data_IF_711365505136
#
_entry.id   IF_711365505136
#
_cell.length_a   1.000
_cell.length_b   1.000
_cell.length_c   1.000
_cell.angle_alpha   90.00
_cell.angle_beta   90.00
_cell.angle_gamma   90.00
#
_symmetry.space_group_name_H-M   'P 1'
#
loop_
_entity.id
_entity.type
_entity.pdbx_description
1 polymer ?
#
# COMPACT_ATOMS: atom_id res chain seq x y z
N UNK A 1 3.90 -3.32 17.77
CA UNK A 1 4.62 -2.68 17.05
C UNK A 1 5.92 -1.84 17.95
N UNK A 2 6.03 -1.42 18.76
CA UNK A 2 7.24 -1.04 19.40
C UNK A 2 7.88 -2.46 19.81
N UNK A 3 7.33 -3.60 19.89
CA UNK A 3 8.94 -4.58 20.11
C UNK A 3 9.68 -4.68 19.11
N UNK A 4 9.04 -4.50 17.47
CA UNK A 4 9.37 -4.67 16.20
C UNK A 4 10.53 -3.90 16.04
N UNK A 5 10.07 -2.28 16.59
CA UNK A 5 10.48 -1.35 16.11
C UNK A 5 11.77 -0.76 16.72
N UNK A 6 12.18 -1.30 17.89
CA UNK A 6 13.21 -1.41 19.26
C UNK A 6 14.00 -2.65 18.36
N UNK A 7 13.63 -4.08 18.51
CA UNK A 7 14.07 -5.03 17.65
C UNK A 7 15.30 -4.65 16.35
N UNK A 8 14.28 -4.04 14.89
CA UNK A 8 15.06 -3.59 14.17
C UNK A 8 16.08 -2.13 14.33
N UNK A 9 15.69 -1.21 15.54
CA UNK A 9 16.53 -0.07 15.72
C UNK A 9 17.57 -0.79 16.25
N UNK A 10 18.16 -1.90 16.80
CA UNK A 10 18.85 -2.18 18.07
C UNK A 10 20.22 -3.50 17.35
N UNK A 11 18.93 -4.10 16.35
CA UNK A 11 19.81 -5.21 15.98
C UNK A 11 20.29 -4.78 14.82
N UNK A 12 19.52 -4.16 13.79
CA UNK A 12 19.92 -3.78 12.72
C UNK A 12 20.15 -2.51 12.29
N UNK A 13 20.52 -1.66 13.42
CA UNK A 13 20.20 0.03 12.64
C UNK A 13 19.66 0.92 12.63
N UNK A 14 18.91 0.13 12.21
CA UNK A 14 17.02 1.08 11.25
C UNK A 14 16.93 2.18 12.28
N UNK A 15 15.83 3.52 11.73
CA UNK A 15 15.67 4.57 11.81
C UNK A 15 14.02 4.56 11.91
N UNK A 16 13.35 5.39 12.90
CA UNK A 16 12.07 5.49 12.57
C UNK A 16 12.16 6.94 11.64
N UNK A 17 11.52 6.66 10.38
CA UNK A 17 11.45 8.08 9.42
C UNK A 17 10.50 8.76 9.53
N UNK A 18 9.24 7.92 9.35
CA UNK A 18 7.31 8.10 9.76
C UNK A 18 6.77 7.86 10.38
N UNK A 19 5.87 8.14 10.76
CA UNK A 19 4.65 7.64 11.55
C UNK A 19 3.34 8.21 10.91
N UNK A 20 2.42 7.38 11.25
CA UNK A 20 1.22 7.06 9.91
C UNK A 20 0.18 6.93 11.39
N UNK A 21 -1.09 7.68 10.94
CA UNK A 21 -2.41 7.16 12.08
C UNK A 21 -3.50 6.98 11.02
N UNK A 22 -3.70 6.09 10.67
CA UNK A 22 -4.36 6.20 9.43
C UNK A 22 -5.71 5.33 9.92
N UNK A 23 -7.23 6.65 9.63
CA UNK A 23 -8.37 6.41 10.15
C UNK A 23 -9.48 6.06 8.67
N UNK A 24 -9.96 4.57 8.84
CA UNK A 24 -11.04 4.99 7.95
C UNK A 24 -12.18 5.08 8.51
N UNK A 25 -13.42 4.53 7.57
CA UNK A 25 -14.63 4.70 8.29
C UNK A 25 -14.49 3.83 9.48
N UNK A 26 -14.84 2.48 9.38
CA UNK A 26 -15.12 1.70 10.65
C UNK A 26 -13.73 1.14 11.11
N UNK A 27 -13.07 1.40 10.82
CA UNK A 27 -11.02 0.72 11.22
C UNK A 27 -10.12 1.62 11.03
N UNK A 28 -8.87 1.42 11.14
CA UNK A 28 -7.81 2.12 11.25
C UNK A 28 -7.06 1.16 12.12
N UNK A 29 -5.48 1.88 11.23
CA UNK A 29 -4.55 2.09 11.88
C UNK A 29 -3.12 2.60 12.44
N UNK A 30 -2.09 1.99 12.87
CA UNK A 30 -1.08 3.09 13.48
C UNK A 30 0.23 2.47 12.58
N UNK A 31 1.11 3.18 11.75
CA UNK A 31 1.98 2.64 11.07
C UNK A 31 3.64 3.29 11.25
N UNK A 32 4.61 2.50 11.51
CA UNK A 32 5.93 3.10 12.04
C UNK A 32 6.88 2.79 10.79
N UNK A 33 7.24 3.64 9.95
CA UNK A 33 8.34 3.20 8.51
C UNK A 33 9.92 3.41 9.17
N UNK A 34 10.13 1.71 9.66
CA UNK A 34 11.51 1.82 9.41
C UNK A 34 12.51 1.79 8.71
N UNK A 35 13.16 2.39 8.62
CA UNK A 35 14.31 2.66 7.16
C UNK A 35 15.68 1.90 7.90
N UNK A 36 16.61 1.21 6.99
CA UNK A 36 18.06 0.73 6.89
C UNK A 36 18.90 2.02 6.87
N UNK A 37 20.10 2.16 7.63
CA UNK A 37 21.13 3.19 7.92
C UNK A 37 21.52 3.32 6.01
N UNK A 38 21.55 2.63 5.03
CA UNK A 38 21.73 2.85 3.69
C UNK A 38 20.27 3.07 2.30
N UNK A 39 18.79 3.13 3.43
CA UNK A 39 17.82 3.44 3.13
C UNK A 39 17.83 2.74 1.87
N UNK A 40 17.91 1.24 1.83
CA UNK A 40 17.39 0.67 0.58
C UNK A 40 16.09 -0.10 1.43
N UNK A 41 16.14 -1.04 2.45
CA UNK A 41 15.12 -1.87 3.22
C UNK A 41 14.51 -0.96 3.97
N UNK A 42 13.07 -0.50 3.59
CA UNK A 42 11.73 -0.24 4.53
C UNK A 42 11.19 -1.16 4.91
N UNK A 43 11.19 -0.87 6.33
CA UNK A 43 10.06 -1.92 6.70
C UNK A 43 8.65 -0.99 7.23
N UNK A 44 7.15 -0.65 6.89
CA UNK A 44 6.17 -0.13 7.86
C UNK A 44 5.91 -1.49 8.95
N UNK A 45 5.74 -1.42 10.03
CA UNK A 45 5.55 -1.95 11.23
C UNK A 45 3.89 -1.30 11.23
N UNK A 46 2.65 -2.31 10.97
CA UNK A 46 1.22 -1.50 11.20
C UNK A 46 0.53 -2.58 12.33
N UNK A 47 0.01 -1.71 13.20
CA UNK A 47 -0.61 -1.94 14.50
C UNK A 47 -2.27 -1.65 14.49
N UNK A 48 -3.45 -2.25 14.50
CA UNK A 48 -4.51 -2.21 15.03
C UNK A 48 -4.91 -0.51 15.73
N UNK A 49 -5.63 0.23 15.16
CA UNK A 49 -5.66 1.18 15.98
C UNK A 49 -6.92 1.10 16.90
N UNK A 50 -8.21 0.50 16.48
CA UNK A 50 -9.56 0.55 16.89
C UNK A 50 -9.50 -1.43 17.10
N UNK A 51 -10.53 -1.49 18.31
CA UNK A 51 -10.44 -3.20 18.58
C UNK A 51 -11.71 -3.41 17.57
N UNK A 52 -10.78 -4.75 17.04
CA UNK A 52 -11.44 -5.73 16.47
C UNK A 52 -11.93 -5.15 14.86
N UNK A 53 -11.77 -6.20 14.27
CA UNK A 53 -12.75 -6.65 12.60
C UNK A 53 -12.10 -6.40 11.88
N UNK A 54 -10.61 -5.32 11.46
CA UNK A 54 -9.69 -4.95 10.44
C UNK A 54 -8.71 -5.46 9.65
N UNK A 55 -8.33 -5.05 8.71
CA UNK A 55 -7.46 -6.14 7.74
C UNK A 55 -6.30 -6.96 8.55
N UNK A 56 -5.71 -5.91 9.74
CA UNK A 56 -5.09 -6.24 10.39
C UNK A 56 -5.25 -7.45 11.07
N UNK A 57 -6.17 -7.92 12.20
CA UNK A 57 -6.42 -8.61 12.60
C UNK A 57 -6.99 -9.96 11.69
N UNK A 58 -7.63 -9.84 10.43
CA UNK A 58 -7.66 -10.55 9.72
C UNK A 58 -6.20 -11.25 9.16
N UNK A 59 -5.43 -10.89 8.97
CA UNK A 59 -4.17 -10.96 8.28
C UNK A 59 -3.43 -12.18 9.48
N UNK A 60 -3.96 -11.31 10.83
CA UNK A 60 -2.90 -11.89 12.08
C UNK A 60 -4.02 -13.63 12.65
N UNK A 61 -4.78 -13.43 12.22
CA UNK A 61 -5.66 -14.54 12.51
C UNK A 61 -5.52 -15.80 11.06
N UNK A 62 -5.20 -15.50 10.12
CA UNK A 62 -4.82 -16.10 9.33
C UNK A 62 -3.62 -16.36 8.98
N UNK A 63 -3.05 -15.68 9.42
CA UNK A 63 -1.22 -15.99 9.34
C UNK A 63 -1.11 -17.15 10.67
N UNK A 64 -1.84 -16.60 11.72
CA UNK A 64 -1.60 -17.02 12.65
C UNK A 64 -0.46 -16.60 13.72
N UNK A 65 -0.33 -15.31 13.54
CA UNK A 65 0.48 -14.01 14.18
C UNK A 65 0.85 -13.22 13.24
N UNK A 66 1.98 -12.64 14.32
CA UNK A 66 2.50 -11.28 13.45
C UNK A 66 3.79 -11.65 12.68
N UNK A 67 3.86 -11.27 11.58
CA UNK A 67 4.31 -11.52 9.97
C UNK A 67 4.92 -10.57 8.88
N UNK A 68 5.06 -11.12 7.70
CA UNK A 68 4.97 -10.06 6.56
C UNK A 68 4.18 -10.21 6.11
N UNK A 69 2.97 -8.83 5.70
CA UNK A 69 1.72 -9.07 5.20
C UNK A 69 2.04 -8.87 3.81
N UNK A 70 3.16 -8.28 3.16
CA UNK A 70 3.46 -8.28 1.68
C UNK A 70 4.53 -7.59 1.49
N UNK A 71 5.30 -7.99 0.62
CA UNK A 71 6.68 -7.46 0.10
C UNK A 71 6.49 -6.50 -1.21
N UNK A 72 6.95 -5.35 -1.11
CA UNK A 72 7.45 -4.16 -2.28
C UNK A 72 8.47 -4.71 -2.86
N UNK A 73 8.18 -4.63 -4.22
CA UNK A 73 9.13 -5.07 -5.17
C UNK A 73 8.93 -3.07 -6.31
N UNK A 74 10.90 -2.90 -6.33
CA UNK A 74 10.49 -1.97 -7.46
C UNK A 74 10.73 -2.53 -8.47
N UNK A 75 10.15 -1.74 -9.31
CA UNK A 75 10.52 -1.82 -11.09
C UNK A 75 10.64 -0.14 -11.87
N UNK A 76 10.90 -0.30 -12.74
CA UNK A 76 11.68 0.91 -13.81
C UNK A 76 10.44 1.24 -14.52
N UNK A 77 9.89 0.37 -15.02
CA UNK A 77 8.02 0.43 -16.26
C UNK A 77 7.35 -0.67 -15.52
N UNK A 78 6.62 0.21 -14.61
CA UNK A 78 5.53 -0.77 -13.49
C UNK A 78 4.10 -1.10 -15.07
N UNK A 79 3.92 -0.07 -15.78
CA UNK A 79 2.61 -0.13 -17.04
C UNK A 79 3.23 -1.75 -17.64
N UNK A 80 4.47 -1.54 -18.26
CA UNK A 80 4.98 -3.12 -18.73
C UNK A 80 4.96 -4.13 -17.89
N UNK A 81 5.66 -3.69 -16.69
CA UNK A 81 5.26 -5.14 -15.52
C UNK A 81 4.00 -5.44 -15.62
N UNK A 82 3.32 -4.65 -14.94
CA UNK A 82 1.60 -5.69 -15.04
C UNK A 82 1.63 -6.39 -16.18
N UNK A 83 1.43 -5.60 -17.50
CA UNK A 83 1.26 -6.76 -18.68
C UNK A 83 1.83 -7.57 -18.73
N UNK A 84 3.33 -7.78 -18.53
CA UNK A 84 3.91 -9.52 -18.09
C UNK A 84 3.17 -10.05 -17.01
N UNK A 85 3.54 -9.43 -15.94
CA UNK A 85 2.28 -10.08 -14.66
C UNK A 85 0.80 -10.68 -15.37
N UNK A 86 0.24 -9.88 -16.20
CA UNK A 86 -1.16 -10.47 -16.37
C UNK A 86 -0.71 -11.70 -17.47
N UNK A 87 -0.24 -11.29 -18.94
CA UNK A 87 0.28 -12.49 -19.54
C UNK A 87 1.19 -13.44 -18.57
N UNK A 88 1.66 -13.39 -17.78
CA UNK A 88 2.20 -14.52 -16.38
C UNK A 88 0.77 -15.31 -15.96
N UNK A 89 -0.14 -14.75 -15.68
CA UNK A 89 -1.36 -15.26 -15.20
C UNK A 89 -1.21 -14.79 -13.40
N UNK A 90 -0.68 -13.93 -12.90
CA UNK A 90 -0.37 -13.40 -11.62
C UNK A 90 -1.89 -12.80 -11.49
N UNK A 91 -2.61 -12.63 -10.36
CA UNK A 91 -3.76 -12.50 -10.15
C UNK A 91 -2.90 -11.25 -9.43
N UNK A 92 -4.00 -9.93 -9.74
CA UNK A 92 -3.59 -8.55 -9.07
C UNK A 92 -5.28 -8.11 -8.38
N UNK A 93 -4.90 -7.63 -7.21
CA UNK A 93 -6.23 -6.91 -6.62
C UNK A 93 -6.77 -6.28 -7.28
N UNK A 94 -8.13 -6.09 -7.06
CA UNK A 94 -9.15 -5.42 -7.59
C UNK A 94 -8.80 -4.23 -7.61
N UNK A 95 -9.11 -3.41 -8.72
CA UNK A 95 -8.73 -1.62 -8.90
C UNK A 95 -10.04 -1.22 -8.14
N UNK A 96 -9.46 -0.08 -7.67
CA UNK A 96 -10.25 0.63 -7.57
C UNK A 96 -10.91 1.14 -8.59
N UNK A 97 -12.49 1.63 -7.84
CA UNK A 97 -13.79 2.61 -8.68
C UNK A 97 -13.17 3.39 -10.25
N UNK A 98 -13.93 3.84 -10.73
CA UNK A 98 -13.66 4.71 -11.56
C UNK A 98 -13.37 6.06 -11.19
N UNK A 99 -14.59 6.63 -9.80
CA UNK A 99 -14.28 8.10 -9.38
C UNK A 99 -12.79 7.96 -8.67
N UNK A 100 -12.00 6.79 -8.49
CA UNK A 100 -10.40 7.22 -8.23
C UNK A 100 -9.95 8.00 -9.30
N UNK A 101 -9.94 6.99 -10.21
CA UNK A 101 -9.01 7.47 -12.02
C UNK A 101 -9.47 9.17 -12.00
N UNK A 102 -10.83 9.52 -12.17
CA UNK A 102 -10.90 10.69 -12.19
C UNK A 102 -11.07 11.73 -11.18
N UNK A 103 -10.64 11.57 -10.33
CA UNK A 103 -10.35 12.60 -8.87
C UNK A 103 -8.76 12.68 -9.08
N UNK A 104 -7.96 12.12 -9.95
CA UNK A 104 -6.21 12.02 -10.04
C UNK A 104 -6.05 13.70 -10.65
N UNK A 105 -6.50 14.28 -11.26
CA UNK A 105 -6.42 15.56 -11.89
C UNK A 105 -6.26 16.82 -10.56
N UNK A 106 -7.78 16.57 -9.74
CA UNK A 106 -7.79 16.92 -8.53
C UNK A 106 -6.95 17.04 -7.59
N UNK A 107 -6.49 15.76 -7.44
CA UNK A 107 -5.37 15.31 -6.45
C UNK A 107 -3.98 15.56 -6.64
N UNK A 108 -3.43 15.62 -7.61
CA UNK A 108 -2.18 15.73 -8.23
C UNK A 108 -2.36 16.45 -9.86
N UNK A 109 -2.45 17.68 -9.42
CA UNK A 109 -2.68 18.96 -10.45
C UNK A 109 -1.75 18.35 -11.43
N UNK A 110 -1.80 18.66 -12.78
CA UNK A 110 -0.60 18.11 -13.99
C UNK A 110 0.49 17.48 -13.64
N UNK A 111 0.16 15.98 -13.31
CA UNK A 111 0.98 15.02 -13.20
C UNK A 111 1.32 14.35 -14.74
N UNK A 112 0.66 14.62 -15.45
CA UNK A 112 1.05 13.76 -16.41
C UNK A 112 1.16 12.42 -16.54
N UNK A 113 0.54 11.56 -16.20
CA UNK A 113 0.31 9.84 -16.55
C UNK A 113 -0.60 10.28 -16.96
N UNK A 114 -1.15 9.19 -17.74
CA UNK A 114 -2.13 8.09 -19.11
C UNK A 114 -2.92 7.80 -17.99
N UNK A 115 -3.84 8.38 -17.62
CA UNK A 115 -4.85 7.81 -16.35
C UNK A 115 -5.92 6.96 -17.32
N UNK A 116 -6.04 6.56 -18.36
CA UNK A 116 -6.65 5.40 -18.75
C UNK A 116 -5.89 4.48 -18.92
N UNK A 117 -4.34 4.73 -19.44
CA UNK A 117 -3.52 3.42 -19.30
C UNK A 117 -3.54 2.76 -17.64
N UNK A 118 -3.76 3.74 -16.42
CA UNK A 118 -3.68 3.03 -15.45
C UNK A 118 -4.82 2.78 -14.97
N UNK A 119 -5.73 3.24 -15.23
CA UNK A 119 -7.61 2.70 -14.94
C UNK A 119 -7.00 1.11 -15.62
N UNK A 120 -7.18 0.99 -16.79
CA UNK A 120 -7.19 -0.47 -17.54
C UNK A 120 -6.51 -1.44 -16.96
N UNK A 121 -5.50 -1.14 -15.79
CA UNK A 121 -4.25 -2.28 -15.49
C UNK A 121 -4.43 -2.16 -13.77
N UNK A 122 -5.58 -0.85 -13.02
CA UNK A 122 -5.53 -0.95 -11.73
C UNK A 122 -4.42 -0.26 -11.24
N UNK A 123 -3.93 0.39 -11.48
CA UNK A 123 -2.76 1.01 -10.77
C UNK A 123 -2.88 2.41 -10.38
N UNK A 124 -2.33 2.25 -9.03
CA UNK A 124 -2.73 3.32 -8.32
C UNK A 124 -1.38 4.74 -8.30
N UNK A 125 -1.78 5.87 -8.53
CA UNK A 125 -1.25 6.98 -8.22
C UNK A 125 -1.15 7.84 -6.95
N UNK A 126 -0.05 8.10 -6.41
CA UNK A 126 0.55 9.40 -5.19
C UNK A 126 1.78 9.96 -5.50
N UNK A 127 2.14 11.22 -4.68
CA UNK A 127 3.00 11.48 -4.99
C UNK A 127 2.02 13.00 -4.06
N UNK A 128 3.61 13.90 -5.12
CA UNK A 128 2.90 15.03 -5.26
C UNK A 128 3.28 16.18 -6.75
N UNK A 129 2.21 17.38 -6.79
CA UNK A 129 2.62 17.73 -7.67
C UNK A 129 3.08 19.16 -7.77
N UNK A 130 3.53 19.20 -6.16
CA UNK A 130 3.72 20.86 -5.77
C UNK A 130 5.57 21.00 -6.22
N UNK A 131 6.02 22.24 -6.67
CA UNK A 131 7.45 22.23 -7.25
C UNK A 131 7.70 22.15 -8.42
N UNK A 132 8.70 21.91 -8.80
CA UNK A 132 9.44 22.69 -10.40
C UNK A 132 8.69 20.98 -10.90
N UNK A 133 9.27 19.95 -10.45
CA UNK A 133 8.87 18.47 -11.30
C UNK A 133 7.90 17.56 -10.52
N UNK A 134 6.69 17.12 -10.92
CA UNK A 134 5.83 15.83 -10.27
C UNK A 134 7.08 15.09 -9.83
N UNK A 135 6.68 14.75 -8.14
CA UNK A 135 7.20 13.48 -7.62
C UNK A 135 6.01 12.67 -7.61
N UNK A 136 5.99 11.30 -8.23
CA UNK A 136 4.75 10.37 -8.67
C UNK A 136 5.43 9.04 -7.83
N UNK A 137 4.58 8.12 -7.22
CA UNK A 137 4.41 7.01 -6.90
C UNK A 137 3.82 6.20 -7.67
N UNK A 138 3.82 5.26 -8.23
CA UNK A 138 2.86 4.51 -9.06
C UNK A 138 2.76 3.06 -8.17
N UNK A 139 2.19 2.34 -7.92
CA UNK A 139 1.52 1.35 -7.18
C UNK A 139 0.62 0.31 -7.83
N UNK A 140 0.87 -1.31 -7.59
CA UNK A 140 -0.06 -2.02 -8.02
C UNK A 140 -0.07 -3.26 -6.86
N UNK A 141 -0.70 -3.98 -6.60
CA UNK A 141 -0.95 -4.98 -5.59
C UNK A 141 -1.31 -6.42 -6.47
N UNK A 142 -0.71 -7.64 -5.87
CA UNK A 142 -1.34 -8.78 -6.12
C UNK A 142 -2.25 -9.52 -5.39
N UNK A 143 -3.10 -10.38 -6.04
CA UNK A 143 -3.97 -11.02 -4.39
C UNK A 143 -3.17 -11.91 -3.40
N UNK A 144 -3.46 -12.44 -2.75
CA UNK A 144 -2.50 -13.16 -1.90
C UNK A 144 -2.32 -14.18 -2.38
N UNK A 145 -0.88 -14.64 -2.23
CA UNK A 145 -0.26 -15.53 -2.97
C UNK A 145 0.44 -16.45 -1.91
N UNK A 146 0.95 -16.37 -1.09
CA UNK A 146 1.75 -17.48 0.04
C UNK A 146 0.26 -17.35 1.46
N UNK A 147 -0.33 -17.77 1.48
CA UNK A 147 -1.37 -17.81 2.55
C UNK A 147 -1.99 -16.11 2.38
N UNK A 148 -2.15 -15.31 3.94
CA UNK A 148 -2.61 -14.21 3.79
C UNK A 148 -1.33 -13.13 2.84
N UNK A 149 0.07 -13.91 2.56
CA UNK A 149 1.04 -12.43 2.26
C UNK A 149 0.88 -12.46 0.80
N UNK A 150 0.86 -11.20 0.23
CA UNK A 150 0.75 -10.24 -0.88
C UNK A 150 2.24 -9.92 -1.46
N UNK A 151 2.04 -9.39 -2.56
CA UNK A 151 3.68 -8.36 -3.23
C UNK A 151 2.52 -7.18 -3.94
N UNK A 152 3.49 -6.22 -3.33
CA UNK A 152 3.23 -5.21 -4.21
C UNK A 152 4.04 -5.19 -5.04
N UNK A 153 4.07 -3.72 -6.33
CA UNK A 153 4.80 -3.66 -7.24
C UNK A 153 4.93 -1.77 -7.25
N UNK A 154 5.98 -1.93 -7.34
CA UNK A 154 6.74 -0.17 -7.19
C UNK A 154 6.96 0.33 -8.45
N UNK A 155 6.45 1.95 -8.82
CA UNK A 155 7.10 2.38 -9.80
C UNK A 155 7.69 3.98 -8.88
N UNK A 156 9.09 4.50 -8.61
CA UNK A 156 9.28 6.09 -8.05
C UNK A 156 10.07 6.41 -9.52
N UNK A 157 8.78 7.55 -9.45
CA UNK A 157 9.25 8.80 -10.11
C UNK A 157 9.73 10.19 -9.74
N UNK A 158 10.98 10.03 -8.54
CA UNK A 158 11.44 11.28 -7.35
C UNK A 158 10.36 11.13 -6.25
N UNK A 159 9.14 10.48 -6.45
CA UNK A 159 8.91 10.25 -5.25
C UNK A 159 9.46 8.91 -3.76
N UNK A 160 10.03 9.47 -2.62
CA UNK A 160 10.25 8.78 -1.84
C UNK A 160 9.22 8.32 -0.61
N UNK A 161 8.34 9.07 -0.85
CA UNK A 161 7.19 8.21 -0.15
C UNK A 161 6.61 7.05 0.04
N UNK A 162 5.88 6.80 1.05
CA UNK A 162 5.21 5.26 0.98
C UNK A 162 4.07 5.11 0.89
N UNK A 163 3.37 5.79 -0.27
CA UNK A 163 2.31 6.01 -0.80
C UNK A 163 1.09 5.93 -0.46
N UNK A 164 0.48 6.93 0.66
CA UNK A 164 -0.13 7.59 2.09
C UNK A 164 -1.20 7.64 1.37
N UNK A 165 -1.00 8.58 0.07
CA UNK A 165 -2.49 8.81 0.21
C UNK A 165 -3.25 7.34 -0.98
N UNK A 166 -2.58 6.45 -1.30
CA UNK A 166 -2.91 5.16 -2.05
C UNK A 166 -2.63 4.43 -0.96
N UNK A 167 -2.21 4.38 0.09
CA UNK A 167 -2.43 3.57 1.12
C UNK A 167 -3.80 3.46 2.05
N UNK A 168 -4.44 4.88 1.98
CA UNK A 168 -5.96 4.95 2.19
C UNK A 168 -6.82 4.51 1.35
N UNK A 169 -6.68 4.57 0.23
CA UNK A 169 -7.55 3.85 -0.97
C UNK A 169 -7.57 2.77 -0.91
N UNK A 170 -6.11 1.59 -0.58
CA UNK A 170 -6.19 0.65 -0.32
C UNK A 170 -7.07 0.12 0.72
N UNK A 171 -6.50 0.98 1.96
CA UNK A 171 -7.81 0.52 2.97
C UNK A 171 -9.22 0.39 2.85
N UNK A 172 -9.71 1.72 2.84
CA UNK A 172 -10.76 1.60 1.91
C UNK A 172 -11.30 0.45 1.13
N UNK A 173 -10.81 0.07 -0.06
CA UNK A 173 -11.00 -1.24 -0.95
C UNK A 173 -10.78 -2.54 -0.15
N UNK A 174 -9.87 -2.53 0.70
CA UNK A 174 -9.95 -3.55 1.89
C UNK A 174 -11.06 -3.98 2.40
N UNK A 175 -11.80 -2.82 3.51
CA UNK A 175 -12.78 -2.62 4.34
C UNK A 175 -14.16 -2.79 3.17
N UNK A 176 -14.12 -2.16 2.01
CA UNK A 176 -15.49 -2.47 1.48
C UNK A 176 -15.64 -4.12 1.24
N UNK A 177 -13.93 -4.50 0.83
CA UNK A 177 -14.08 -6.20 0.47
C UNK A 177 -14.11 -6.90 1.16
N UNK A 178 -14.60 -6.57 2.40
CA UNK A 178 -14.37 -7.35 4.47
C UNK A 178 -15.97 -7.44 4.17
N UNK A 179 -16.29 -6.41 4.18
CA UNK A 179 -18.14 -6.06 3.81
C UNK A 179 -19.00 -6.84 3.21
N UNK A 180 -18.65 -7.17 1.75
CA UNK A 180 -18.69 -8.06 1.12
C UNK A 180 -18.74 -9.00 0.88
N UNK A 181 -17.74 -9.81 2.06
CA UNK A 181 -17.47 -11.06 2.99
C UNK A 181 -18.37 -11.15 3.48
N UNK A 182 -18.87 -10.35 4.48
CA UNK A 182 -19.37 -10.47 5.84
C UNK A 182 -18.28 -10.65 7.28
N UNK A 183 -17.20 -10.53 6.74
CA UNK A 183 -15.27 -10.06 7.49
C UNK A 183 -15.83 -9.11 8.62
N UNK A 184 -16.35 -8.10 8.06
CA UNK A 184 -16.87 -6.42 8.56
C UNK A 184 -17.99 -6.31 8.40
N UNK A 185 -18.51 -6.11 9.96
CA UNK A 185 -20.48 -6.13 10.50
C UNK A 185 -20.37 -4.54 11.22
N UNK A 186 -20.93 -4.16 9.99
CA UNK A 186 -21.05 -2.62 10.08
C UNK A 186 -22.77 -2.17 10.98
N UNK A 187 -22.19 -1.94 12.35
CA UNK A 187 -23.27 -1.56 13.29
C UNK A 187 -24.29 -0.93 13.12
#
# INVERSE_FOLDING_TARGET
>A
MAFWADFYERLFNFREIRYFDIKGEYTGLTSKAMTAPDGKIRIPLNEESRQGGGQIEEYLMQFNGEGIQHIALICDDLIGTVDKLAMAGVPLMTAPNDVYYEMLEGRLPGHGQPVAELQSRGILLDGSTEGDQPRLLLQIFSQTQLGPVFFEFIQRRGDEGFGEGNFKALFESLERDQMRRGALEVA
#
